data_IF_032282526714
#
_entry.id   IF_032282526714
#
_cell.length_a   1.000
_cell.length_b   1.000
_cell.length_c   1.000
_cell.angle_alpha   90.00
_cell.angle_beta   90.00
_cell.angle_gamma   90.00
#
_symmetry.space_group_name_H-M   'P 1'
#
loop_
_entity.id
_entity.type
_entity.pdbx_description
1 polymer ?
#
# COMPACT_ATOMS: atom_id res chain seq x y z
N UNK A 1 -11.47 2.20 -2.81
CA UNK A 1 -10.59 2.18 -2.83
C UNK A 1 -10.14 0.37 -2.68
N UNK A 2 -8.63 0.36 -3.84
CA UNK A 2 -8.71 -1.32 -3.72
C UNK A 2 -7.41 -1.50 -3.49
N UNK A 3 -7.34 -2.47 -2.01
CA UNK A 3 -6.38 -1.82 -1.08
C UNK A 3 -5.37 -2.97 -1.91
N UNK A 4 -5.42 -3.95 -2.11
CA UNK A 4 -4.59 -4.47 -2.79
C UNK A 4 -3.59 -4.21 -4.20
N UNK A 5 -4.34 -3.32 -4.73
CA UNK A 5 -3.78 -2.46 -6.32
C UNK A 5 -3.42 -1.39 -5.83
N UNK A 6 -3.35 -1.16 -4.37
CA UNK A 6 -2.73 0.64 -4.07
C UNK A 6 -1.32 -0.24 -3.42
N UNK A 7 -1.36 -1.39 -2.55
CA UNK A 7 0.11 -2.39 -2.22
C UNK A 7 0.87 -2.15 -3.38
N UNK A 8 0.37 -2.58 -4.31
CA UNK A 8 1.08 -2.83 -5.45
C UNK A 8 1.58 -1.54 -5.93
N UNK A 9 0.46 -0.99 -6.31
CA UNK A 9 1.61 0.71 -6.70
C UNK A 9 2.37 0.96 -5.90
N UNK A 10 2.28 1.43 -4.96
CA UNK A 10 3.10 1.86 -3.90
C UNK A 10 4.76 0.95 -3.69
N UNK A 11 4.58 -0.76 -3.88
CA UNK A 11 5.61 -1.42 -4.21
C UNK A 11 6.40 -1.32 -5.71
N UNK A 12 5.62 -1.32 -6.62
CA UNK A 12 6.16 -1.18 -7.92
C UNK A 12 6.89 0.18 -8.11
N UNK A 13 6.57 1.20 -7.38
CA UNK A 13 7.03 2.67 -7.28
C UNK A 13 8.61 2.75 -6.88
N UNK A 14 8.32 1.67 -5.65
CA UNK A 14 9.80 1.18 -5.57
C UNK A 14 10.92 0.20 -5.86
N UNK A 15 10.37 -0.15 -6.90
CA UNK A 15 11.15 -1.24 -7.57
C UNK A 15 11.55 -2.61 -6.58
N UNK A 16 10.39 -2.79 -5.63
CA UNK A 16 10.77 -4.02 -4.91
C UNK A 16 9.41 -5.37 -5.62
N UNK A 17 10.17 -6.46 -5.34
CA UNK A 17 9.28 -7.58 -6.08
C UNK A 17 8.30 -7.86 -4.52
N UNK A 18 7.37 -8.95 -4.94
CA UNK A 18 6.12 -8.87 -4.00
C UNK A 18 7.76 -9.85 -2.87
N UNK A 19 8.65 -10.62 -3.30
CA UNK A 19 8.98 -11.25 -1.72
C UNK A 19 10.34 -10.28 -0.88
N UNK A 20 10.45 -9.27 -1.79
CA UNK A 20 11.16 -8.38 -1.06
C UNK A 20 10.39 -7.53 -0.09
N UNK A 21 8.70 -6.93 -0.86
CA UNK A 21 7.92 -6.37 0.07
C UNK A 21 7.72 -7.50 1.76
N UNK A 22 7.50 -8.35 0.99
CA UNK A 22 6.73 -9.57 2.37
C UNK A 22 7.75 -9.78 3.05
N UNK A 23 9.42 -9.88 2.72
CA UNK A 23 10.37 -10.07 3.91
C UNK A 23 10.39 -8.81 4.69
N UNK A 24 10.34 -7.36 4.21
CA UNK A 24 10.60 -6.77 5.08
C UNK A 24 9.24 -6.38 5.64
N UNK A 25 7.75 -6.99 5.41
CA UNK A 25 7.10 -6.73 6.32
C UNK A 25 6.68 -7.66 7.39
N UNK A 26 7.31 -8.70 6.81
CA UNK A 26 7.57 -9.94 8.26
C UNK A 26 6.19 -10.84 7.77
N UNK A 27 6.11 -11.23 6.80
CA UNK A 27 4.83 -11.84 6.25
C UNK A 27 5.21 -12.55 5.46
N UNK A 28 4.72 -13.95 4.57
CA UNK A 28 5.10 -14.79 3.47
C UNK A 28 4.58 -14.17 2.24
N UNK A 29 5.27 -13.82 1.37
CA UNK A 29 5.09 -14.16 -0.02
C UNK A 29 4.29 -14.83 -0.70
N UNK A 30 3.44 -15.73 -0.17
CA UNK A 30 2.51 -15.85 -0.46
C UNK A 30 1.16 -15.40 0.11
N UNK A 31 1.23 -14.51 1.18
CA UNK A 31 -0.14 -14.13 1.68
C UNK A 31 -0.19 -12.94 1.36
N UNK A 32 1.28 -11.80 0.89
CA UNK A 32 1.13 -10.75 0.04
C UNK A 32 0.84 -11.05 -1.32
N UNK A 33 1.07 -11.82 -1.58
CA UNK A 33 0.65 -12.23 -3.09
C UNK A 33 -1.14 -12.09 -3.18
N UNK A 34 -1.80 -12.80 -1.82
CA UNK A 34 -3.14 -13.11 -2.23
C UNK A 34 -3.59 -12.04 -2.10
N UNK A 35 -3.28 -10.91 -0.87
CA UNK A 35 -3.63 -9.68 -0.45
C UNK A 35 -3.52 -8.82 -2.10
N UNK A 36 -2.54 -8.66 -2.67
CA UNK A 36 -2.13 -7.84 -3.73
C UNK A 36 -3.73 -8.25 -4.96
N UNK A 37 -3.94 -10.02 -4.97
CA UNK A 37 -4.52 -10.20 -6.45
C UNK A 37 -6.46 -10.11 -5.59
N UNK A 38 -6.50 -9.59 -4.32
CA UNK A 38 -7.55 -9.25 -3.73
C UNK A 38 -8.07 -9.89 -2.81
N UNK A 39 -7.69 -11.80 -2.87
CA UNK A 39 -8.02 -12.54 -2.40
C UNK A 39 -8.25 -12.51 -0.96
N UNK A 40 -7.68 -11.84 -0.47
CA UNK A 40 -7.63 -11.46 1.53
C UNK A 40 -7.54 -9.90 1.31
N UNK A 41 -7.94 -10.20 2.68
CA UNK A 41 -7.76 -8.54 3.37
C UNK A 41 -6.58 -8.80 4.30
N UNK A 42 -6.12 -7.51 4.21
CA UNK A 42 -5.15 -7.79 5.77
C UNK A 42 -5.61 -6.83 6.83
N UNK A 43 -5.29 -7.15 8.00
CA UNK A 43 -5.26 -6.65 9.24
C UNK A 43 -5.12 -5.38 9.15
N UNK A 44 -5.67 -4.50 10.12
CA UNK A 44 -5.19 -3.15 10.35
C UNK A 44 -3.34 -2.54 10.14
N UNK A 45 -2.80 -4.11 11.54
CA UNK A 45 -1.51 -3.95 12.14
C UNK A 45 -1.02 -5.05 10.68
N UNK A 46 -1.61 -6.23 10.00
CA UNK A 46 -0.53 -6.15 8.68
C UNK A 46 -0.32 -4.75 7.79
N UNK A 47 -1.40 -4.30 7.39
CA UNK A 47 -0.74 -3.16 6.54
C UNK A 47 0.01 -1.72 7.43
N UNK A 48 -0.52 -1.65 8.44
CA UNK A 48 1.21 -1.17 9.16
C UNK A 48 2.40 -1.74 9.03
N UNK A 49 2.77 -2.69 9.23
CA UNK A 49 3.39 -3.13 8.39
C UNK A 49 4.01 -3.34 7.43
N UNK A 50 3.54 -3.57 6.48
CA UNK A 50 3.20 -3.16 4.69
C UNK A 50 3.69 -1.54 4.76
N UNK A 51 2.90 -0.40 5.09
CA UNK A 51 3.27 0.55 4.83
C UNK A 51 4.68 1.32 5.72
N UNK A 52 4.99 0.47 6.51
CA UNK A 52 6.10 0.75 6.68
C UNK A 52 7.51 0.45 6.18
N UNK A 53 7.09 -0.77 5.78
CA UNK A 53 8.10 -1.25 4.76
C UNK A 53 8.27 -0.77 3.41
N UNK A 54 7.76 0.06 2.83
CA UNK A 54 7.73 0.65 1.87
C UNK A 54 7.33 2.39 2.23
N UNK A 55 8.01 2.46 3.69
CA UNK A 55 8.30 4.04 3.80
C UNK A 55 7.21 4.83 3.76
N UNK A 56 5.93 4.54 3.94
CA UNK A 56 4.68 5.69 4.21
C UNK A 56 3.85 5.05 5.31
N UNK A 57 2.89 6.22 5.35
CA UNK A 57 1.94 6.45 6.53
C UNK A 57 1.20 5.98 6.37
N UNK A 58 -0.05 5.34 6.96
CA UNK A 58 -0.94 5.06 6.70
C UNK A 58 -1.91 5.94 6.20
N UNK A 59 -1.44 6.86 6.24
CA UNK A 59 -2.57 8.36 5.81
C UNK A 59 -2.26 8.30 4.22
N UNK A 60 -1.21 8.53 4.01
CA UNK A 60 -0.57 8.66 2.61
C UNK A 60 -1.14 7.04 1.59
N UNK A 61 -1.30 6.09 2.85
CA UNK A 61 -1.78 4.62 1.66
C UNK A 61 -3.03 4.94 1.41
N UNK A 62 -3.90 5.13 2.15
CA UNK A 62 -5.45 5.91 2.27
C UNK A 62 -5.58 7.43 1.41
N UNK A 63 -4.58 8.10 1.19
CA UNK A 63 -4.94 9.45 0.37
C UNK A 63 -5.02 9.31 -1.12
N UNK A 64 -6.31 9.10 -1.42
CA UNK A 64 -6.62 8.96 -2.67
C UNK A 64 -6.48 10.33 -3.68
N UNK A 65 -6.54 11.51 -2.95
CA UNK A 65 -5.77 12.59 -3.26
C UNK A 65 -4.84 13.52 -4.03
N UNK A 66 -3.67 12.70 -3.55
CA UNK A 66 -2.80 12.70 -4.16
C UNK A 66 -2.25 12.59 -5.53
N UNK A 67 -3.84 11.82 -5.88
CA UNK A 67 -3.35 11.63 -7.50
C UNK A 67 -4.35 13.01 -8.08
N UNK A 68 -4.26 13.33 -7.54
CA UNK A 68 -5.01 14.51 -8.02
C UNK A 68 -5.23 16.00 -8.32
N UNK A 69 -5.64 16.35 -8.02
CA UNK A 69 -5.98 16.90 -7.82
C UNK A 69 -5.75 17.83 -7.08
N UNK A 70 -6.12 18.27 -6.75
CA UNK A 70 -6.45 18.95 -5.84
C UNK A 70 -6.37 20.24 -5.37
N UNK A 71 -6.59 19.69 -5.68
CA UNK A 71 -6.31 19.93 -4.93
C UNK A 71 -7.01 20.77 -5.40
N UNK A 72 -6.97 21.07 -5.12
CA UNK A 72 -7.28 21.62 -4.85
C UNK A 72 -7.70 21.63 -4.85
N UNK A 73 -7.97 21.78 -4.10
CA UNK A 73 -7.92 22.31 -3.27
C UNK A 73 -8.64 22.42 -2.47
N UNK A 74 -8.48 23.25 -3.03
CA UNK A 74 -8.47 23.83 -2.13
C UNK A 74 -8.71 24.11 -1.10
N UNK A 75 -8.44 24.09 -1.64
CA UNK A 75 -8.89 24.51 -0.83
C UNK A 75 -8.84 24.51 -0.92
N UNK A 76 -8.82 23.83 -1.32
CA UNK A 76 -9.14 23.71 -1.38
C UNK A 76 -8.96 23.84 -0.85
N UNK A 77 -8.83 23.75 -1.24
CA UNK A 77 -9.28 23.96 -1.07
C UNK A 77 -8.97 24.33 -0.94
#
# INVERSE_FOLDING_TARGET
MNVGKRITFFRTAKNYSVNKLATLSGISQSYLRDIELGNKNPTIEILSYICEALNISLREFFDEQTNGQFWNDPLIA
#
